data_IF_810659770602
#
_entry.id   IF_810659770602
#
_cell.length_a   1.000
_cell.length_b   1.000
_cell.length_c   1.000
_cell.angle_alpha   90.00
_cell.angle_beta   90.00
_cell.angle_gamma   90.00
#
_symmetry.space_group_name_H-M   'P 1'
#
loop_
_entity.id
_entity.type
_entity.pdbx_description
1 polymer ?
#
# COMPACT_ATOMS: atom_id res chain seq x y z
N UNK A 1 0.64 9.68 27.83
CA UNK A 1 -0.08 8.51 26.85
C UNK A 1 0.60 7.22 27.37
N UNK A 2 0.31 6.33 27.35
CA UNK A 2 0.85 4.98 27.65
C UNK A 2 1.71 4.45 26.40
N UNK A 3 2.99 3.45 26.74
CA UNK A 3 4.20 4.04 25.70
C UNK A 3 2.96 2.39 24.88
N UNK A 4 3.32 2.98 23.86
CA UNK A 4 2.32 1.79 22.87
C UNK A 4 3.42 0.59 22.62
N UNK A 5 4.84 0.88 22.52
CA UNK A 5 5.39 -0.31 22.55
C UNK A 5 6.17 -0.78 23.98
N UNK A 6 6.16 -2.36 24.07
CA UNK A 6 7.38 -2.86 25.14
C UNK A 6 8.72 -2.04 24.97
N UNK A 7 8.79 -1.64 26.38
CA UNK A 7 10.43 -1.30 26.20
C UNK A 7 11.25 -1.71 25.87
N UNK A 8 11.46 -2.86 25.51
CA UNK A 8 12.63 -3.94 24.88
C UNK A 8 11.65 -4.34 23.51
N UNK A 9 11.66 -4.30 22.71
CA UNK A 9 11.39 -5.34 21.69
C UNK A 9 12.33 -6.60 21.35
N UNK A 10 11.92 -7.58 21.00
CA UNK A 10 13.02 -8.37 20.17
C UNK A 10 13.34 -8.95 18.91
N UNK A 11 12.53 -7.97 18.15
CA UNK A 11 12.26 -7.76 16.44
C UNK A 11 11.58 -7.16 16.16
N UNK A 12 11.92 -6.74 14.63
CA UNK A 12 11.42 -5.65 14.01
C UNK A 12 10.25 -5.71 13.55
N UNK A 13 9.84 -6.84 13.45
CA UNK A 13 8.17 -7.20 13.32
C UNK A 13 7.15 -6.68 14.60
N UNK A 14 7.67 -6.50 15.46
CA UNK A 14 6.75 -5.89 16.91
C UNK A 14 6.62 -4.20 16.39
N UNK A 15 7.36 -3.97 15.96
CA UNK A 15 6.84 -2.35 15.60
C UNK A 15 6.25 -2.10 13.97
N UNK A 16 5.61 -3.25 13.49
CA UNK A 16 4.57 -3.13 12.29
C UNK A 16 3.25 -3.17 12.90
N UNK A 17 3.01 -1.61 12.18
CA UNK A 17 1.83 -1.28 12.94
C UNK A 17 1.74 0.28 13.80
N UNK A 18 0.54 0.50 14.46
CA UNK A 18 0.76 1.72 15.41
C UNK A 18 1.10 2.93 14.98
N UNK A 19 1.15 3.24 13.72
CA UNK A 19 1.51 4.44 12.61
C UNK A 19 0.58 5.25 12.99
N UNK A 20 1.41 6.50 13.06
CA UNK A 20 0.72 7.85 13.17
C UNK A 20 -0.37 8.30 12.49
N UNK A 21 -2.08 8.87 12.90
CA UNK A 21 -3.17 9.22 12.10
C UNK A 21 -3.08 10.66 12.07
N UNK A 22 -2.58 11.82 10.78
CA UNK A 22 -2.59 13.03 10.94
C UNK A 22 -4.11 13.72 10.26
N UNK A 23 -3.97 14.79 10.95
CA UNK A 23 -4.93 15.77 9.95
C UNK A 23 -4.35 16.96 9.83
N UNK A 24 -4.56 16.25 7.83
CA UNK A 24 -3.52 17.51 6.62
C UNK A 24 -5.55 18.28 6.25
N UNK A 25 -5.42 19.30 6.88
CA UNK A 25 -6.17 20.25 6.15
C UNK A 25 -7.88 19.61 6.20
N UNK A 26 -8.26 18.89 7.58
CA UNK A 26 -9.43 18.07 7.23
C UNK A 26 -9.36 16.64 6.49
N UNK A 27 -8.17 16.51 6.54
CA UNK A 27 -8.42 14.77 5.88
C UNK A 27 -7.72 14.14 6.84
N UNK A 28 -8.19 13.18 7.39
CA UNK A 28 -7.22 12.17 8.62
C UNK A 28 -6.54 11.22 7.71
N UNK A 29 -4.96 11.05 7.73
CA UNK A 29 -4.15 10.44 6.72
C UNK A 29 -3.40 9.46 7.49
N UNK A 30 -3.50 8.49 7.48
CA UNK A 30 -2.82 7.29 8.21
C UNK A 30 -0.66 7.00 7.56
N UNK A 31 -0.71 7.24 8.24
CA UNK A 31 1.07 7.07 8.00
C UNK A 31 1.72 5.89 7.83
N UNK A 32 1.21 5.20 7.13
CA UNK A 32 1.26 3.64 6.96
C UNK A 32 3.15 3.24 6.20
N UNK A 33 3.31 4.60 5.59
CA UNK A 33 5.21 4.76 5.11
C UNK A 33 5.68 4.79 6.11
N UNK A 34 5.35 4.67 7.63
CA UNK A 34 6.63 4.57 8.84
C UNK A 34 6.49 3.04 9.75
N UNK A 35 5.86 2.06 8.79
CA UNK A 35 5.87 1.22 8.93
C UNK A 35 7.74 0.53 8.56
N UNK A 36 8.21 -0.38 9.21
CA UNK A 36 9.32 -1.35 8.90
C UNK A 36 8.94 -1.54 7.31
N UNK A 37 10.52 -1.92 6.51
CA UNK A 37 10.05 -1.98 5.37
C UNK A 37 9.60 -0.55 4.32
N UNK A 38 9.28 0.50 5.04
CA UNK A 38 8.95 1.76 4.25
C UNK A 38 7.76 1.68 3.81
N UNK A 39 6.66 0.70 4.20
CA UNK A 39 5.10 0.56 3.63
C UNK A 39 4.26 -0.06 4.24
N UNK A 40 2.66 0.31 3.73
CA UNK A 40 1.70 -0.61 4.61
C UNK A 40 1.77 -2.03 3.77
N UNK A 41 3.02 -2.73 3.04
CA UNK A 41 2.84 -3.86 3.31
C UNK A 41 3.17 -4.75 4.18
N UNK A 42 3.90 -4.08 4.72
CA UNK A 42 4.66 -4.95 6.41
C UNK A 42 3.34 -5.27 6.70
N UNK A 43 2.43 -4.80 6.93
CA UNK A 43 1.45 -5.29 8.07
C UNK A 43 0.84 -6.58 6.99
N UNK A 44 0.79 -6.65 5.77
CA UNK A 44 -0.34 -7.59 5.74
C UNK A 44 0.89 -9.26 5.23
N UNK A 45 1.91 -8.66 5.03
CA UNK A 45 3.20 -9.30 4.82
C UNK A 45 3.53 -10.25 6.28
N UNK A 46 3.73 -9.52 7.38
CA UNK A 46 3.79 -10.30 8.83
C UNK A 46 2.50 -11.22 8.77
N UNK A 47 1.18 -10.53 9.04
CA UNK A 47 -0.29 -11.15 9.03
C UNK A 47 0.07 -13.00 8.27
N UNK A 48 -0.17 -12.60 7.07
CA UNK A 48 -0.05 -13.82 5.92
C UNK A 48 0.98 -14.93 6.37
N UNK A 49 2.16 -14.54 6.64
CA UNK A 49 2.87 -15.64 6.89
C UNK A 49 2.87 -16.00 8.51
N UNK A 50 2.37 -15.07 9.54
CA UNK A 50 1.78 -15.61 10.82
C UNK A 50 0.95 -16.61 10.92
N UNK A 51 -0.51 -16.25 9.92
CA UNK A 51 -1.69 -17.15 9.57
C UNK A 51 -1.27 -18.38 8.70
N UNK A 52 -0.34 -18.41 8.08
CA UNK A 52 0.16 -19.65 7.28
C UNK A 52 1.15 -20.48 7.84
N UNK A 53 2.34 -19.88 8.75
CA UNK A 53 2.91 -20.46 9.85
C UNK A 53 1.45 -21.78 10.70
N UNK A 54 0.65 -20.58 11.47
CA UNK A 54 -0.39 -21.55 12.30
C UNK A 54 -0.98 -22.35 11.71
N UNK A 55 -1.62 -22.20 10.60
CA UNK A 55 -2.47 -23.35 9.43
C UNK A 55 -1.27 -24.10 8.94
N UNK A 56 -0.35 -24.32 9.18
CA UNK A 56 0.99 -25.22 8.31
C UNK A 56 1.08 -25.61 6.83
N UNK A 57 0.81 -23.81 6.30
CA UNK A 57 0.50 -23.88 4.98
C UNK A 57 1.93 -23.88 4.26
N UNK A 58 3.00 -22.62 5.55
CA UNK A 58 3.75 -22.37 5.25
C UNK A 58 4.57 -23.33 6.54
N UNK A 59 6.03 -24.08 5.91
CA UNK A 59 6.61 -24.84 7.07
C UNK A 59 8.15 -24.56 6.74
N UNK A 60 8.60 -24.63 7.82
CA UNK A 60 10.34 -24.26 8.26
C UNK A 60 10.79 -25.10 7.01
N UNK A 61 11.91 -23.95 6.18
CA UNK A 61 12.49 -24.36 4.92
C UNK A 61 12.11 -24.53 3.82
N UNK A 62 10.79 -23.83 3.64
CA UNK A 62 9.96 -23.53 2.66
C UNK A 62 10.11 -22.11 2.00
N UNK A 63 10.48 -22.30 0.42
CA UNK A 63 10.60 -20.88 -0.04
C UNK A 63 9.31 -19.95 -0.19
N UNK A 64 9.08 -18.36 0.56
CA UNK A 64 8.33 -18.10 0.19
C UNK A 64 8.28 -17.44 -1.32
N UNK A 65 7.68 -17.47 -2.01
CA UNK A 65 7.45 -17.05 -3.62
C UNK A 65 5.81 -15.78 -3.59
N UNK A 66 6.20 -14.65 -4.21
CA UNK A 66 5.35 -13.78 -4.02
C UNK A 66 5.73 -12.55 -5.50
N UNK A 67 4.56 -12.56 -6.00
CA UNK A 67 4.31 -11.59 -6.97
C UNK A 67 4.26 -9.85 -6.60
N UNK A 68 5.29 -9.10 -7.72
CA UNK A 68 4.93 -7.76 -6.96
C UNK A 68 5.44 -6.79 -8.01
N UNK A 69 5.23 -5.16 -8.13
CA UNK A 69 6.16 -4.24 -8.37
C UNK A 69 6.75 -3.75 -7.78
N UNK A 70 6.64 -4.59 -6.30
CA UNK A 70 7.95 -3.84 -5.56
C UNK A 70 7.55 -3.76 -3.75
N UNK A 71 6.81 -2.93 -3.59
CA UNK A 71 6.92 -2.98 -2.16
C UNK A 71 6.43 -3.81 -0.97
N UNK A 72 5.29 -5.06 -1.98
CA UNK A 72 5.11 -5.98 -1.31
C UNK A 72 6.37 -6.94 -1.30
N UNK A 73 7.31 -7.04 -2.11
CA UNK A 73 8.72 -7.84 -2.43
C UNK A 73 9.43 -7.53 -0.70
N UNK A 74 9.80 -6.23 -0.97
CA UNK A 74 10.40 -5.28 0.01
C UNK A 74 9.52 -6.40 1.58
N UNK A 75 8.18 -5.79 2.02
CA UNK A 75 7.48 -6.49 3.17
C UNK A 75 8.07 -8.12 3.27
N UNK A 76 7.50 -8.95 2.36
CA UNK A 76 7.82 -10.06 2.58
C UNK A 76 9.00 -10.59 2.98
N UNK A 77 10.26 -9.95 1.95
CA UNK A 77 11.68 -10.17 2.21
C UNK A 77 11.93 -9.83 3.28
N UNK A 78 11.82 -8.56 4.18
CA UNK A 78 12.19 -8.61 5.57
C UNK A 78 11.22 -9.29 6.67
N UNK A 79 10.28 -10.14 6.49
CA UNK A 79 9.37 -10.74 7.45
C UNK A 79 9.99 -12.32 6.97
N UNK A 80 10.53 -12.17 5.69
CA UNK A 80 11.16 -13.55 5.45
C UNK A 80 12.31 -13.69 6.15
N UNK A 81 13.24 -13.15 6.01
CA UNK A 81 14.53 -12.30 6.56
C UNK A 81 14.76 -12.81 8.24
N UNK A 82 13.48 -12.07 8.87
CA UNK A 82 13.68 -12.38 10.51
C UNK A 82 12.94 -14.06 10.76
N UNK A 83 12.07 -14.46 9.94
CA UNK A 83 11.84 -15.55 10.47
C UNK A 83 12.78 -16.69 9.80
N UNK A 84 13.43 -16.39 9.33
CA UNK A 84 14.21 -17.71 8.54
C UNK A 84 13.91 -18.17 7.20
N UNK A 85 13.03 -17.51 6.64
CA UNK A 85 12.38 -18.52 5.12
C UNK A 85 13.67 -17.96 4.37
N UNK A 86 13.48 -18.34 3.04
CA UNK A 86 13.77 -18.14 1.51
C UNK A 86 12.81 -17.07 1.01
N UNK A 87 12.99 -16.10 0.32
CA UNK A 87 12.50 -15.34 -0.19
C UNK A 87 12.64 -14.73 -1.83
N UNK A 88 11.90 -15.76 -2.74
CA UNK A 88 12.03 -15.57 -4.02
C UNK A 88 11.08 -14.65 -4.48
N UNK A 89 11.44 -13.33 -4.97
CA UNK A 89 10.51 -12.25 -5.61
C UNK A 89 10.70 -12.40 -7.49
N UNK A 90 9.18 -12.34 -7.90
CA UNK A 90 8.87 -12.19 -8.92
C UNK A 90 8.13 -11.05 -9.51
N UNK A 91 9.34 -10.28 -9.94
CA UNK A 91 8.60 -8.57 -10.41
C UNK A 91 8.78 -8.23 -11.98
N UNK A 92 8.21 -7.47 -12.83
CA UNK A 92 8.27 -7.05 -14.03
C UNK A 92 9.55 -6.32 -14.19
N UNK A 93 10.41 -6.47 -15.48
CA UNK A 93 11.35 -5.68 -15.34
C UNK A 93 10.99 -4.16 -15.86
N UNK A 94 11.76 -3.30 -15.76
CA UNK A 94 11.47 -1.76 -15.56
C UNK A 94 10.70 -0.89 -14.75
N UNK A 95 10.67 -1.32 -13.68
CA UNK A 95 10.54 -0.76 -12.77
C UNK A 95 11.71 -0.27 -11.34
N UNK A 96 11.73 0.41 -10.27
CA UNK A 96 12.03 1.29 -9.70
C UNK A 96 13.82 -0.38 -8.76
N UNK A 97 14.84 0.65 -9.45
CA UNK A 97 15.91 -0.22 -8.97
C UNK A 97 15.89 -0.12 -7.71
N UNK A 98 15.81 0.72 -6.79
CA UNK A 98 15.70 0.94 -5.06
C UNK A 98 14.30 -0.35 -4.84
N UNK A 99 13.77 -0.84 -5.68
CA UNK A 99 12.84 -1.94 -4.32
C UNK A 99 13.71 -3.03 -4.84
N UNK A 100 14.08 -3.11 -6.09
CA UNK A 100 15.08 -4.27 -6.44
C UNK A 100 16.19 -4.33 -5.26
N UNK A 101 16.81 -3.33 -5.18
CA UNK A 101 18.04 -3.19 -4.27
C UNK A 101 17.57 -3.62 -2.67
N UNK A 102 16.30 -3.24 -1.98
CA UNK A 102 15.65 -3.26 -0.58
C UNK A 102 15.56 -4.79 -0.62
N UNK A 103 15.00 -5.51 -1.62
CA UNK A 103 14.31 -7.04 -1.80
C UNK A 103 15.86 -7.81 -1.49
N UNK A 104 16.82 -7.30 -1.93
CA UNK A 104 17.82 -8.17 -2.37
C UNK A 104 19.12 -7.83 -0.88
N UNK A 105 18.74 -6.58 -0.46
CA UNK A 105 19.50 -6.08 1.25
C UNK A 105 18.62 -7.26 2.25
N UNK A 106 17.65 -7.39 2.37
CA UNK A 106 17.15 -8.00 3.05
C UNK A 106 17.32 -9.52 2.72
N UNK A 107 18.28 -10.27 1.85
CA UNK A 107 18.60 -11.42 1.01
C UNK A 107 17.72 -11.94 0.81
N UNK A 108 16.42 -11.88 -0.44
CA UNK A 108 15.84 -11.92 -1.11
C UNK A 108 16.72 -12.09 -2.71
N UNK A 109 16.49 -13.71 -3.51
CA UNK A 109 16.43 -13.47 -4.54
C UNK A 109 15.41 -12.93 -6.03
N UNK A 110 15.58 -12.26 -6.50
CA UNK A 110 14.50 -11.82 -7.62
C UNK A 110 15.08 -12.06 -9.07
N UNK A 111 13.57 -12.56 -9.47
CA UNK A 111 13.21 -13.42 -10.50
C UNK A 111 12.34 -12.16 -11.74
N UNK A 112 12.89 -11.89 -12.91
CA UNK A 112 12.63 -10.89 -13.28
C UNK A 112 11.67 -11.53 -14.03
N UNK A 113 10.19 -11.43 -14.71
CA UNK A 113 9.49 -11.86 -15.76
C UNK A 113 8.17 -10.86 -16.40
N UNK A 114 8.35 -10.87 -17.28
CA UNK A 114 7.39 -9.72 -17.97
C UNK A 114 8.07 -8.21 -18.06
N UNK A 115 7.45 -7.12 -18.48
CA UNK A 115 7.59 -6.16 -18.66
C UNK A 115 6.28 -4.77 -18.07
N UNK A 116 6.89 -3.81 -16.98
CA UNK A 116 5.80 -3.07 -16.71
C UNK A 116 4.60 -3.48 -15.96
N UNK A 117 3.83 -4.26 -16.22
CA UNK A 117 3.05 -4.93 -15.56
C UNK A 117 3.18 -5.75 -14.54
N UNK A 118 2.63 -6.43 -13.93
CA UNK A 118 2.80 -7.61 -12.77
C UNK A 118 2.25 -9.02 -13.47
N UNK A 119 1.49 -9.17 -14.57
CA UNK A 119 0.70 -10.21 -14.76
C UNK A 119 1.63 -11.18 -15.12
N UNK A 120 2.50 -11.04 -16.15
CA UNK A 120 3.57 -12.31 -16.48
C UNK A 120 3.77 -13.32 -14.63
N UNK A 121 4.24 -11.69 -14.20
CA UNK A 121 5.19 -12.16 -12.71
C UNK A 121 4.29 -12.89 -12.00
N UNK A 122 2.77 -12.68 -11.79
CA UNK A 122 1.84 -12.98 -10.97
C UNK A 122 1.70 -14.54 -11.62
N UNK A 123 1.45 -14.76 -12.74
CA UNK A 123 1.21 -16.28 -13.53
C UNK A 123 2.67 -17.32 -12.89
N UNK A 124 3.83 -16.71 -13.34
CA UNK A 124 4.75 -17.59 -12.87
C UNK A 124 5.28 -17.58 -11.21
N UNK A 125 4.72 -16.69 -10.73
CA UNK A 125 5.05 -17.02 -8.80
C UNK A 125 3.74 -18.03 -8.58
N UNK A 126 3.06 -18.23 -8.72
CA UNK A 126 1.55 -18.83 -9.41
C UNK A 126 1.94 -20.48 -9.45
N UNK A 127 2.27 -20.83 -10.56
CA UNK A 127 3.07 -22.07 -11.16
C UNK A 127 4.27 -22.39 -9.64
N UNK A 128 5.13 -21.31 -9.68
CA UNK A 128 6.41 -21.54 -8.67
C UNK A 128 5.32 -22.33 -6.86
N UNK A 129 4.31 -21.06 -6.76
CA UNK A 129 3.61 -21.68 -5.40
C UNK A 129 3.09 -22.91 -5.51
N UNK A 130 2.55 -23.93 -6.54
CA UNK A 130 2.30 -24.85 -6.95
C UNK A 130 3.21 -26.32 -6.31
N UNK A 131 5.02 -25.71 -6.57
CA UNK A 131 5.36 -26.96 -6.32
C UNK A 131 5.86 -27.22 -4.56
N UNK A 132 6.70 -28.42 -4.32
CA UNK A 132 6.97 -28.78 -3.00
C UNK A 132 7.76 -27.89 -2.78
N UNK A 133 7.49 -27.24 -1.30
CA UNK A 133 8.88 -26.39 -0.64
C UNK A 133 8.46 -24.90 -1.28
N UNK A 134 7.52 -24.51 -1.74
CA UNK A 134 7.17 -23.10 -1.85
C UNK A 134 5.96 -22.51 -1.50
N UNK A 135 5.58 -21.83 -0.75
CA UNK A 135 4.25 -20.99 -0.23
C UNK A 135 4.28 -19.59 -0.99
N UNK A 136 3.21 -19.45 -1.50
CA UNK A 136 2.42 -18.47 -2.90
C UNK A 136 1.49 -17.63 -1.31
N UNK A 137 1.84 -16.61 -0.98
CA UNK A 137 0.88 -15.53 -0.16
C UNK A 137 0.16 -15.03 -0.89
N UNK A 138 -0.06 -15.15 -2.21
CA UNK A 138 -1.22 -14.88 -3.61
C UNK A 138 -1.99 -12.87 -2.99
N UNK A 139 -1.24 -12.20 -2.91
CA UNK A 139 -1.46 -10.66 -2.09
C UNK A 139 -3.18 -10.39 -2.72
N UNK A 140 -3.25 -10.88 -4.16
CA UNK A 140 -4.40 -10.17 -4.84
C UNK A 140 -5.72 -11.36 -4.59
N UNK A 141 -5.78 -12.20 -4.09
CA UNK A 141 -6.56 -13.21 -3.47
C UNK A 141 -6.94 -13.10 -2.74
N UNK A 142 -5.72 -13.77 -1.55
CA UNK A 142 -5.78 -13.97 -0.58
C UNK A 142 -6.19 -12.78 0.38
N UNK A 143 -7.81 -13.84 0.80
CA UNK A 143 -8.70 -12.61 2.08
C UNK A 143 -8.26 -12.22 3.30
N UNK A 144 -6.57 -13.30 3.54
CA UNK A 144 -6.17 -12.19 5.29
C UNK A 144 -5.94 -11.05 4.64
N UNK A 145 -5.34 -10.38 3.07
CA UNK A 145 -5.26 -9.23 3.05
C UNK A 145 -6.07 -8.27 3.49
N UNK A 146 -7.13 -8.70 3.74
CA UNK A 146 -8.91 -8.11 3.94
C UNK A 146 -8.59 -8.51 5.29
N UNK A 147 -8.29 -9.31 6.03
CA UNK A 147 -8.27 -9.42 7.23
C UNK A 147 -7.33 -8.89 8.26
N UNK A 148 -6.41 -8.99 7.72
CA UNK A 148 -5.67 -7.79 8.35
C UNK A 148 -5.98 -6.28 8.61
N UNK A 149 -6.19 -5.65 7.30
CA UNK A 149 -7.02 -4.78 7.26
C UNK A 149 -8.14 -4.32 8.14
N UNK A 150 -8.77 -5.73 8.42
CA UNK A 150 -10.59 -5.18 8.83
C UNK A 150 -10.15 -5.34 10.35
N UNK A 151 -9.33 -6.04 10.74
CA UNK A 151 -9.15 -6.60 12.23
C UNK A 151 -8.00 -5.64 12.73
N UNK A 152 -7.04 -5.18 12.24
CA UNK A 152 -6.04 -4.43 12.35
C UNK A 152 -5.96 -3.10 12.19
N UNK A 153 -6.10 -2.50 11.01
CA UNK A 153 -5.98 -1.24 10.71
C UNK A 153 -7.02 -0.26 10.99
N UNK A 154 -8.05 -0.98 10.51
CA UNK A 154 -9.11 -0.24 10.86
C UNK A 154 -9.61 -0.07 11.65
N UNK A 155 -9.34 -0.73 12.50
CA UNK A 155 -9.73 -0.38 14.27
C UNK A 155 -8.69 0.46 14.73
N UNK A 156 -7.37 -0.11 14.59
CA UNK A 156 -5.87 1.36 14.79
C UNK A 156 -7.01 2.47 14.56
N UNK A 157 -7.09 3.08 12.90
CA UNK A 157 -7.37 4.04 12.44
C UNK A 157 -8.70 4.85 13.66
N UNK A 158 -9.62 3.96 13.83
CA UNK A 158 -10.84 4.31 14.58
C UNK A 158 -10.31 5.07 15.72
N UNK A 159 -9.34 3.71 16.64
CA UNK A 159 -8.79 4.30 17.64
C UNK A 159 -8.20 5.51 17.92
N UNK A 160 -8.02 6.31 16.92
CA UNK A 160 -6.98 7.38 16.83
C UNK A 160 -8.03 8.57 16.16
N UNK A 161 -8.70 8.46 15.69
CA UNK A 161 -9.86 9.71 15.22
C UNK A 161 -10.09 10.57 16.46
N UNK A 162 -10.15 11.92 16.80
CA UNK A 162 -10.52 12.52 17.37
C UNK A 162 -12.13 12.55 18.05
N UNK A 163 -12.59 12.97 19.22
CA UNK A 163 -13.60 13.28 19.75
C UNK A 163 -14.78 12.04 19.59
N UNK A 164 -14.43 10.88 19.34
CA UNK A 164 -15.28 10.08 18.80
C UNK A 164 -15.94 9.65 17.94
N UNK A 165 -15.39 10.83 16.82
CA UNK A 165 -15.75 10.58 15.37
C UNK A 165 -15.74 8.85 14.38
N UNK A 166 -16.68 9.33 14.04
CA UNK A 166 -16.47 8.10 13.14
C UNK A 166 -16.46 8.14 11.52
N UNK A 167 -15.62 7.80 10.88
CA UNK A 167 -15.13 7.85 9.21
C UNK A 167 -17.11 8.44 8.47
N UNK A 168 -16.80 9.05 7.58
CA UNK A 168 -18.22 8.68 6.95
C UNK A 168 -17.14 8.90 5.30
N UNK A 169 -16.36 8.76 5.09
CA UNK A 169 -15.93 8.69 3.85
C UNK A 169 -14.48 7.77 3.92
N UNK A 170 -14.11 7.07 3.53
CA UNK A 170 -12.29 6.43 3.31
C UNK A 170 -12.56 6.22 1.76
N UNK A 171 -11.09 6.69 1.31
CA UNK A 171 -10.65 7.12 -0.38
C UNK A 171 -9.43 6.21 0.16
N UNK A 172 -9.35 5.46 -0.88
CA UNK A 172 -7.68 4.46 -1.30
C UNK A 172 -7.63 4.00 -2.68
N UNK A 173 -6.50 3.87 -3.08
CA UNK A 173 -6.24 3.19 -4.23
C UNK A 173 -6.16 2.04 -4.65
N UNK A 174 -6.67 1.39 -5.58
CA UNK A 174 -6.87 0.22 -5.96
C UNK A 174 -5.46 -0.87 -6.47
N UNK A 175 -4.60 -0.74 -5.27
CA UNK A 175 -3.60 -2.36 -6.12
C UNK A 175 -4.35 -3.79 -5.89
N UNK A 176 -3.87 -4.08 -4.38
CA UNK A 176 -4.63 -5.66 -4.39
C UNK A 176 -6.48 -5.27 -3.76
N UNK A 177 -6.85 -3.92 -3.53
CA UNK A 177 -7.95 -3.90 -3.07
C UNK A 177 -7.93 -4.51 -1.51
N UNK A 178 -6.91 -5.05 -1.16
CA UNK A 178 -7.60 -5.59 0.33
C UNK A 178 -7.64 -4.39 1.95
N UNK A 179 -6.68 -3.00 1.19
CA UNK A 179 -6.39 -1.88 2.44
C UNK A 179 -8.17 -1.50 2.18
N UNK A 180 -8.81 -1.32 0.67
CA UNK A 180 -10.09 -0.33 0.56
C UNK A 180 -11.30 -1.32 1.33
N UNK A 181 -11.11 -2.44 1.00
CA UNK A 181 -12.57 -3.40 1.15
C UNK A 181 -11.91 -4.03 2.91
N UNK A 182 -10.53 -4.06 3.31
CA UNK A 182 -11.28 -4.39 4.83
C UNK A 182 -10.95 -3.54 6.00
N UNK A 183 -10.56 -2.33 5.81
CA UNK A 183 -11.00 -0.56 6.34
C UNK A 183 -12.01 -0.28 6.19
N UNK A 184 -12.69 -0.55 5.01
CA UNK A 184 -14.21 -0.32 4.95
C UNK A 184 -14.98 -1.03 5.70
N UNK A 185 -14.98 -2.10 6.09
CA UNK A 185 -15.60 -3.55 6.22
C UNK A 185 -15.71 -3.05 8.12
N UNK A 186 -14.61 -2.29 8.41
CA UNK A 186 -14.00 -2.49 9.46
C UNK A 186 -14.93 -1.28 10.15
N UNK A 187 -14.66 0.03 9.31
CA UNK A 187 -15.51 1.43 9.25
C UNK A 187 -16.97 1.15 9.14
N UNK A 188 -17.79 0.16 8.53
CA UNK A 188 -19.22 -0.22 8.47
C UNK A 188 -19.76 -0.45 9.93
N UNK A 189 -18.76 -1.45 10.69
CA UNK A 189 -18.85 -1.83 11.87
C UNK A 189 -19.81 -0.63 12.57
N UNK A 190 -19.12 0.62 12.80
CA UNK A 190 -19.21 1.76 13.78
C UNK A 190 -20.24 2.69 12.57
N UNK A 191 -20.02 2.79 11.29
CA UNK A 191 -21.07 3.37 10.72
C UNK A 191 -21.18 2.88 9.34
N UNK A 192 -22.70 2.65 9.28
CA UNK A 192 -23.39 1.52 8.19
C UNK A 192 -23.28 2.50 6.92
N UNK A 193 -23.33 3.49 7.11
CA UNK A 193 -23.41 4.64 6.12
C UNK A 193 -21.76 5.06 4.72
N UNK A 194 -20.84 4.93 5.72
CA UNK A 194 -19.61 4.96 5.36
C UNK A 194 -19.40 4.74 3.62
N UNK A 195 -18.87 6.10 2.91
CA UNK A 195 -18.56 5.93 1.50
C UNK A 195 -17.33 5.35 1.19
N UNK A 196 -17.44 4.54 0.52
CA UNK A 196 -15.66 3.95 0.15
C UNK A 196 -15.50 3.95 -1.58
N UNK A 197 -14.48 5.19 -1.75
CA UNK A 197 -14.33 5.22 -3.07
C UNK A 197 -13.24 4.88 -3.41
N UNK A 198 -13.05 4.01 -4.54
CA UNK A 198 -11.88 3.50 -5.12
C UNK A 198 -10.93 4.81 -6.08
N UNK A 199 -10.18 4.96 -5.84
CA UNK A 199 -9.44 5.48 -6.67
C UNK A 199 -8.23 4.79 -7.73
N UNK A 200 -8.28 5.54 -9.22
CA UNK A 200 -7.47 5.11 -9.71
C UNK A 200 -6.77 6.22 -10.70
N UNK A 201 -5.30 6.20 -11.32
CA UNK A 201 -4.79 6.95 -11.65
C UNK A 201 -5.78 7.14 -13.02
N UNK A 202 -5.95 8.57 -13.24
CA UNK A 202 -6.48 9.00 -14.70
C UNK A 202 -6.37 8.43 -16.23
N UNK A 203 -5.10 8.57 -16.66
CA UNK A 203 -4.02 7.74 -17.62
C UNK A 203 -4.62 6.01 -17.64
N UNK A 204 -4.87 5.21 -16.44
CA UNK A 204 -5.36 4.12 -16.34
C UNK A 204 -6.59 3.90 -15.41
N UNK A 205 -7.79 3.83 -15.48
CA UNK A 205 -9.14 3.85 -14.92
C UNK A 205 -9.34 2.12 -15.46
N UNK A 206 -8.84 1.46 -14.69
CA UNK A 206 -9.02 -0.22 -15.06
C UNK A 206 -10.31 -0.47 -14.63
N UNK A 207 -10.79 0.09 -13.27
CA UNK A 207 -11.78 -0.47 -12.52
C UNK A 207 -12.79 0.16 -13.24
N UNK A 208 -12.77 1.40 -13.52
CA UNK A 208 -14.18 2.32 -13.80
C UNK A 208 -14.50 1.82 -15.08
N UNK A 209 -13.67 1.58 -16.35
CA UNK A 209 -14.22 1.68 -17.66
C UNK A 209 -12.99 0.37 -18.17
N UNK A 210 -12.25 -0.06 -17.70
CA UNK A 210 -11.49 -1.31 -18.74
C UNK A 210 -10.35 -0.80 -18.96
N UNK A 211 -10.22 0.88 -19.10
CA UNK A 211 -8.93 1.33 -19.34
C UNK A 211 -7.03 0.77 -19.01
N UNK A 212 -6.43 0.30 -19.57
CA UNK A 212 -4.90 0.47 -18.93
C UNK A 212 -3.96 0.82 -19.87
N UNK A 213 -3.32 1.76 -19.20
CA UNK A 213 -2.03 2.65 -19.79
C UNK A 213 -1.17 2.75 -19.06
N UNK A 214 0.01 3.02 -19.18
CA UNK A 214 1.34 3.17 -17.95
C UNK A 214 0.84 4.42 -17.37
N UNK A 215 1.23 4.47 -16.23
CA UNK A 215 1.06 5.71 -14.96
C UNK A 215 1.55 6.02 -14.14
N UNK A 216 2.16 6.83 -13.31
CA UNK A 216 3.46 7.10 -12.56
C UNK A 216 3.01 7.04 -11.10
N UNK A 217 1.91 5.95 -10.79
CA UNK A 217 1.03 6.27 -9.28
C UNK A 217 1.50 4.77 -8.94
N UNK A 218 2.85 4.37 -8.91
CA UNK A 218 2.98 2.64 -8.16
C UNK A 218 2.47 2.20 -7.08
N UNK A 219 2.12 1.05 -7.56
CA UNK A 219 1.57 0.61 -6.16
C UNK A 219 -0.43 -0.21 -6.42
N UNK A 220 -0.52 0.78 -7.57
CA UNK A 220 -2.13 0.48 -7.89
C UNK A 220 -2.10 0.31 -9.52
N UNK A 221 -3.51 0.47 -9.89
CA UNK A 221 -3.57 -0.21 -11.12
C UNK A 221 -2.87 -1.04 -11.85
N UNK A 222 -2.30 -1.96 -11.89
CA UNK A 222 -1.19 -2.69 -11.51
C UNK A 222 -1.67 -4.02 -13.29
N UNK A 223 -2.74 -3.04 -14.00
CA UNK A 223 -3.35 -3.53 -15.28
C UNK A 223 -4.82 -4.11 -15.44
N UNK A 224 -5.25 -4.79 -14.47
CA UNK A 224 -6.16 -5.88 -14.01
C UNK A 224 -7.13 -5.35 -12.77
N UNK A 225 -7.71 -6.24 -13.00
CA UNK A 225 -8.93 -5.80 -11.24
C UNK A 225 -8.29 -7.24 -10.30
N UNK A 226 -7.78 -6.50 -9.60
CA UNK A 226 -7.56 -7.90 -8.39
C UNK A 226 -8.61 -8.67 -7.92
N UNK A 227 -8.91 -9.94 -7.39
CA UNK A 227 -9.91 -10.51 -7.10
C UNK A 227 -10.58 -10.61 -5.66
N UNK A 228 -9.89 -9.65 -4.72
CA UNK A 228 -10.12 -9.83 -3.82
C UNK A 228 -11.33 -8.39 -3.80
N UNK A 229 -10.69 -7.29 -4.78
CA UNK A 229 -11.22 -6.27 -5.29
C UNK A 229 -13.25 -6.72 -5.86
N UNK A 230 -12.94 -7.97 -6.91
CA UNK A 230 -13.81 -8.26 -7.55
C UNK A 230 -15.26 -8.88 -7.08
N UNK A 231 -14.13 -9.80 -6.06
CA UNK A 231 -15.51 -10.40 -5.22
C UNK A 231 -16.11 -9.77 -3.87
N UNK A 232 -15.46 -8.15 -3.93
CA UNK A 232 -16.55 -7.37 -2.46
C UNK A 232 -16.89 -6.17 -3.54
N UNK A 233 -17.11 -5.86 -4.83
CA UNK A 233 -17.07 -4.93 -5.62
C UNK A 233 -18.26 -4.20 -5.03
N UNK A 234 -19.49 -4.90 -4.24
CA UNK A 234 -20.71 -3.86 -3.85
C UNK A 234 -20.56 -3.32 -2.82
N UNK A 235 -19.08 -3.19 -2.35
CA UNK A 235 -19.07 -2.58 -1.01
C UNK A 235 -18.51 -0.95 -1.28
N UNK A 236 -17.88 -1.08 -2.79
CA UNK A 236 -17.33 0.11 -3.41
C UNK A 236 -18.29 0.46 -4.54
N UNK A 237 -18.91 1.58 -4.25
CA UNK A 237 -19.41 2.26 -5.49
C UNK A 237 -19.38 3.60 -6.21
N UNK A 238 -18.43 4.05 -5.41
CA UNK A 238 -17.84 5.67 -6.09
C UNK A 238 -16.87 5.21 -6.22
N UNK A 239 -15.81 6.04 -7.29
CA UNK A 239 -14.85 6.14 -7.94
C UNK A 239 -14.33 7.48 -8.25
N UNK A 240 -13.00 7.73 -7.92
CA UNK A 240 -12.33 8.47 -8.44
C UNK A 240 -11.45 8.80 -9.22
N UNK A 241 -10.02 9.44 -9.85
CA UNK A 241 -8.80 9.46 -10.43
C UNK A 241 -8.60 11.02 -10.35
N UNK A 242 -7.16 10.28 -10.39
CA UNK A 242 -6.26 11.55 -10.09
C UNK A 242 -4.86 11.71 -11.30
N UNK A 243 -4.36 12.84 -11.67
CA UNK A 243 -3.31 12.44 -12.87
C UNK A 243 -2.27 12.24 -12.22
N UNK A 244 -1.31 10.97 -12.65
CA UNK A 244 0.07 11.06 -12.31
C UNK A 244 0.69 12.63 -12.07
N UNK A 245 0.80 13.35 -12.73
CA UNK A 245 1.37 15.22 -12.86
C UNK A 245 0.75 15.74 -11.13
N UNK A 246 0.06 15.32 -11.11
CA UNK A 246 -0.79 16.03 -10.26
C UNK A 246 -0.13 15.57 -8.77
N UNK A 247 -0.34 13.92 -8.68
CA UNK A 247 0.13 13.10 -7.64
C UNK A 247 1.51 13.25 -7.44
N UNK A 248 2.33 13.17 -8.39
CA UNK A 248 3.44 13.61 -7.96
C UNK A 248 4.43 15.43 -7.82
N UNK A 249 2.85 15.88 -8.11
CA UNK A 249 3.12 16.91 -7.70
C UNK A 249 3.18 17.36 -6.21
N UNK A 250 2.00 17.01 -5.96
CA UNK A 250 1.44 16.76 -4.19
C UNK A 250 2.49 16.09 -3.39
N UNK A 251 2.99 15.16 -3.96
CA UNK A 251 3.95 14.68 -3.10
C UNK A 251 5.27 15.00 -2.74
N UNK A 252 5.54 16.10 -3.92
CA UNK A 252 6.56 17.38 -3.30
C UNK A 252 6.54 17.94 -2.42
N UNK A 253 4.61 18.46 -3.09
CA UNK A 253 4.66 19.63 -1.81
C UNK A 253 4.30 18.88 -0.75
N UNK A 254 3.81 18.21 -0.10
CA UNK A 254 3.90 17.32 0.72
C UNK A 254 5.38 17.48 1.68
N UNK A 255 6.48 17.13 0.91
CA UNK A 255 7.77 16.49 1.39
C UNK A 255 8.12 18.14 1.74
N UNK A 256 7.55 19.03 0.91
CA UNK A 256 8.72 20.10 1.13
C UNK A 256 7.75 21.67 2.47
N UNK A 257 6.61 21.26 2.07
CA UNK A 257 5.70 21.96 2.98
C UNK A 257 5.35 21.28 4.54
N UNK A 258 5.08 20.02 4.64
CA UNK A 258 5.26 19.55 5.97
C UNK A 258 6.01 18.42 6.28
N UNK A 259 7.29 17.94 5.68
CA UNK A 259 7.94 17.43 6.15
C UNK A 259 8.06 15.66 6.02
N UNK A 260 6.50 15.48 4.77
CA UNK A 260 6.07 13.93 5.13
C UNK A 260 6.51 13.71 3.71
N UNK A 261 7.72 12.81 3.76
CA UNK A 261 7.93 12.15 2.25
C UNK A 261 7.89 10.66 1.88
N UNK A 262 6.66 10.87 1.13
CA UNK A 262 5.93 9.50 0.81
C UNK A 262 5.91 9.61 -0.63
N UNK A 263 5.26 8.57 -1.05
CA UNK A 263 5.12 8.33 -2.66
C UNK A 263 4.46 8.65 -3.48
N UNK A 264 4.08 8.75 -4.74
CA UNK A 264 2.93 9.10 -5.66
C UNK A 264 1.41 9.07 -5.26
N UNK A 265 1.50 7.57 -5.34
CA UNK A 265 0.25 7.46 -4.29
C UNK A 265 -0.40 7.83 -3.50
N UNK A 266 0.62 8.08 -1.98
CA UNK A 266 0.03 9.24 -0.92
C UNK A 266 -0.21 10.26 -1.45
N UNK A 267 0.30 11.21 -2.24
CA UNK A 267 0.06 12.06 -3.25
C UNK A 267 -1.45 12.53 -3.75
N UNK A 268 -1.28 11.21 -4.53
CA UNK A 268 -2.74 10.89 -5.12
C UNK A 268 -4.21 10.76 -4.34
N UNK A 269 -3.98 9.81 -3.26
CA UNK A 269 -4.62 9.74 -2.39
C UNK A 269 -5.30 11.07 -1.41
N UNK A 270 -4.10 12.09 -1.22
CA UNK A 270 -4.25 12.93 -0.18
C UNK A 270 -5.45 14.12 -0.77
N UNK A 271 -5.14 14.41 -2.26
CA UNK A 271 -6.35 15.22 -3.25
C UNK A 271 -7.08 14.73 -3.43
N UNK A 272 -7.63 13.23 -3.91
CA UNK A 272 -8.86 12.36 -3.87
C UNK A 272 -9.87 12.87 -2.70
N UNK A 273 -8.83 12.46 -1.74
CA UNK A 273 -9.76 12.86 -0.45
C UNK A 273 -9.67 14.35 0.26
N UNK A 274 -9.45 14.83 -0.52
CA UNK A 274 -9.77 17.16 -0.45
C UNK A 274 -10.82 17.05 -1.40
N UNK A 275 -10.57 16.35 -2.55
CA UNK A 275 -11.75 16.80 -3.47
C UNK A 275 -13.06 16.11 -3.15
N UNK A 276 -13.02 14.97 -2.52
CA UNK A 276 -14.24 14.45 -2.38
C UNK A 276 -14.97 15.02 -1.11
N UNK A 277 -14.05 15.31 -0.15
CA UNK A 277 -14.54 16.49 1.32
C UNK A 277 -14.82 18.01 0.41
N UNK A 278 -14.55 18.65 -0.66
CA UNK A 278 -15.25 19.56 -1.18
C UNK A 278 -16.35 19.43 -1.74
N UNK A 279 -16.58 18.93 -2.62
CA UNK A 279 -17.71 17.86 -3.37
C UNK A 279 -18.78 17.73 -2.44
N UNK A 280 -18.47 17.00 -1.06
CA UNK A 280 -19.39 16.00 -0.13
C UNK A 280 -19.12 17.25 1.22
N UNK A 281 -19.59 18.22 1.40
CA UNK A 281 -19.82 18.97 2.65
C UNK A 281 -20.66 18.63 3.36
N UNK A 282 -20.93 17.39 3.63
CA UNK A 282 -21.73 16.23 4.52
C UNK A 282 -20.61 15.59 5.18
N UNK A 283 -19.72 14.79 4.18
CA UNK A 283 -18.64 13.84 4.69
C UNK A 283 -17.73 14.85 5.76
N UNK A 284 -17.69 14.63 7.05
CA UNK A 284 -17.15 15.91 7.72
C UNK A 284 -15.90 14.89 8.25
N UNK A 285 -15.97 13.63 8.36
CA UNK A 285 -14.94 12.79 8.67
C UNK A 285 -14.13 11.97 7.31
N UNK A 286 -13.40 12.40 6.22
CA UNK A 286 -12.66 11.42 5.58
C UNK A 286 -11.47 11.33 5.70
N UNK A 287 -11.18 9.79 5.93
CA UNK A 287 -10.04 9.35 6.12
C UNK A 287 -9.35 8.84 4.27
N UNK A 288 -7.94 8.44 4.61
CA UNK A 288 -7.20 8.33 3.58
C UNK A 288 -5.70 7.65 4.10
N UNK A 289 -4.82 7.10 3.03
CA UNK A 289 -3.74 6.92 4.08
C UNK A 289 -2.06 6.81 2.97
N UNK A 290 -1.53 7.62 3.14
CA UNK A 290 0.14 7.50 3.23
C UNK A 290 0.65 6.30 2.88
N UNK A 291 1.19 5.52 2.04
CA UNK A 291 0.79 4.09 1.79
C UNK A 291 2.47 3.76 1.80
N UNK A 292 3.64 4.62 1.02
CA UNK A 292 5.07 4.40 1.05
C UNK A 292 5.85 5.80 1.48
N UNK A 293 7.22 5.14 2.29
CA UNK A 293 8.38 5.96 1.68
C UNK A 293 8.71 6.84 0.33
N UNK A 294 8.95 7.90 0.65
CA UNK A 294 9.60 8.74 -0.72
C UNK A 294 11.20 8.25 -1.22
N UNK A 295 11.32 7.76 -0.35
CA UNK A 295 13.01 6.89 -0.47
C UNK A 295 12.82 6.01 -1.42
N UNK A 296 12.09 5.55 -1.90
CA UNK A 296 11.94 4.53 -2.89
C UNK A 296 11.64 4.92 -4.55
N UNK A 297 11.74 6.33 -4.66
CA UNK A 297 11.26 6.95 -6.11
C UNK A 297 12.33 8.42 -5.79
N UNK A 298 13.21 7.87 -5.06
CA UNK A 298 14.86 9.05 -5.92
C UNK A 298 14.99 9.16 -7.04
N UNK A 299 15.26 7.98 -7.65
CA UNK A 299 15.81 7.74 -9.04
C UNK A 299 15.14 8.55 -9.79
N UNK A 300 13.59 7.84 -9.95
CA UNK A 300 12.63 8.73 -10.78
C UNK A 300 12.12 10.36 -10.51
N UNK A 301 11.69 10.61 -9.37
CA UNK A 301 11.32 11.93 -9.02
C UNK A 301 12.15 12.73 -8.92
N UNK A 302 13.50 12.41 -7.94
CA UNK A 302 14.57 13.66 -7.52
C UNK A 302 15.85 14.04 -7.75
N UNK A 303 16.21 12.86 -8.71
CA UNK A 303 17.83 12.89 -8.80
C UNK A 303 17.77 13.45 -10.24
N UNK A 304 16.84 12.90 -11.22
CA UNK A 304 16.54 13.44 -12.52
C UNK A 304 15.78 14.44 -12.58
N UNK A 305 15.46 15.92 -12.23
CA UNK A 305 14.23 16.74 -12.34
C UNK A 305 14.20 16.99 -14.09
N UNK A 306 12.84 16.80 -14.15
CA UNK A 306 12.74 17.46 -15.78
C UNK A 306 13.80 19.20 -15.46
N UNK A 307 13.89 19.25 -16.33
CA UNK A 307 14.65 20.69 -16.97
C UNK A 307 13.58 22.12 -16.15
N UNK A 308 14.14 22.78 -15.18
CA UNK A 308 12.87 23.96 -15.03
C UNK A 308 12.04 23.67 -13.73
N UNK A 309 12.26 21.92 -13.03
CA UNK A 309 11.66 22.08 -11.87
C UNK A 309 11.85 22.33 -10.47
N UNK A 310 12.69 22.62 -10.30
CA UNK A 310 13.66 23.36 -9.32
C UNK A 310 14.94 24.58 -8.95
N UNK A 311 14.13 25.46 -9.13
CA UNK A 311 14.78 26.54 -8.33
C UNK A 311 15.04 26.61 -7.36
N UNK A 312 16.14 26.24 -6.20
CA UNK A 312 16.44 26.59 -4.99
C UNK A 312 15.59 27.13 -4.51
N UNK A 313 14.96 27.29 -3.43
CA UNK A 313 13.92 28.27 -2.53
C UNK A 313 15.36 29.04 -2.13
N UNK A 314 15.72 30.17 -2.27
CA UNK A 314 16.90 30.91 -1.56
C UNK A 314 16.56 30.76 -0.14
N UNK A 315 17.29 30.31 0.99
CA UNK A 315 17.45 30.93 2.18
C UNK A 315 17.40 32.03 2.65
N UNK A 316 16.21 32.87 3.14
CA UNK A 316 16.19 33.62 3.92
C UNK A 316 16.30 33.62 4.89
#
# INVERSE_FOLDING_TARGET
MPIRYPAVSTNILDAVGDTPLLDIDGVFAKCEFLNPSGSIKARIAKYIIERAEQTGQLKRGDTIVEATSGNTGNAFSMVAAVKGYRMLVVMPEGLSSERVAISRAYGAEVLFCGTFHVNDALERARELGRQPGFFFPGQFENEWNVDENREILGPEILAQLPDDRVPDAFVHGVGTGGTLIGVGQAFRKVNPGVRLFAMEPSESRTILCGEVALHQIEGISDGFVPGIFAHHRELVRDTTSVASADAVAEMRKLARSRGLFCGPSSGAHLIAAQRIRAQFPELKTVVTILDDEGEKYLHDFFMHPAPGADKPVPFH
#
